data_IF_143134248069
#
_entry.id   IF_143134248069
#
_cell.length_a   1.000
_cell.length_b   1.000
_cell.length_c   1.000
_cell.angle_alpha   90.00
_cell.angle_beta   90.00
_cell.angle_gamma   90.00
#
_symmetry.space_group_name_H-M   'P 1'
#
loop_
_entity.id
_entity.type
_entity.pdbx_description
1 polymer ?
#
# COMPACT_ATOMS: atom_id res chain seq x y z
N UNK A 1 11.05 -1.59 9.08
CA UNK A 1 12.01 -0.33 8.07
C UNK A 1 11.99 0.66 8.85
N UNK A 2 12.98 1.69 8.78
CA UNK A 2 13.10 2.86 9.64
C UNK A 2 11.91 4.21 8.47
N UNK A 3 11.64 5.34 9.20
CA UNK A 3 10.72 5.96 8.59
C UNK A 3 11.40 6.65 7.00
N UNK A 4 12.97 7.21 7.30
CA UNK A 4 13.86 7.22 5.96
C UNK A 4 13.23 6.60 4.93
N UNK A 5 13.72 5.16 5.14
CA UNK A 5 13.65 4.47 4.17
C UNK A 5 12.15 3.83 3.54
N UNK A 6 11.32 3.99 4.43
CA UNK A 6 9.91 4.34 3.85
C UNK A 6 9.51 5.46 3.01
N UNK A 7 9.75 6.43 3.10
CA UNK A 7 9.55 7.93 2.41
C UNK A 7 10.52 7.67 1.17
N UNK A 8 11.17 7.30 1.19
CA UNK A 8 12.13 7.21 -0.11
C UNK A 8 11.67 6.14 -0.77
N UNK A 9 10.73 5.37 -0.40
CA UNK A 9 9.91 4.47 -1.57
C UNK A 9 9.01 4.86 -1.97
N UNK A 10 8.34 5.06 -2.74
CA UNK A 10 7.36 4.62 -3.39
C UNK A 10 6.57 3.41 -3.77
N UNK A 11 5.49 3.37 -3.40
CA UNK A 11 4.56 2.63 -3.73
C UNK A 11 3.21 2.38 -4.56
N UNK A 12 2.84 1.75 -5.51
CA UNK A 12 1.91 1.75 -6.67
C UNK A 12 1.32 0.80 -6.72
N UNK A 13 -0.12 1.29 -5.86
CA UNK A 13 -1.64 0.28 -6.44
C UNK A 13 -2.34 0.84 -7.28
N UNK A 14 -2.90 -0.51 -8.21
CA UNK A 14 -3.73 -0.43 -8.82
C UNK A 14 -5.42 -0.88 -8.03
N UNK A 15 -6.20 0.35 -8.67
CA UNK A 15 -7.24 0.30 -7.71
C UNK A 15 -8.55 -0.54 -8.70
N UNK A 16 -9.72 -1.03 -8.11
CA UNK A 16 -10.58 -2.11 -9.44
C UNK A 16 -10.96 -1.43 -10.53
N UNK A 17 -10.90 0.15 -10.40
CA UNK A 17 -11.56 0.82 -11.38
C UNK A 17 -10.51 1.32 -12.55
N UNK A 18 -9.15 0.93 -12.06
CA UNK A 18 -7.75 0.65 -12.98
C UNK A 18 -7.38 1.90 -13.04
N UNK A 19 -7.72 2.63 -12.11
CA UNK A 19 -6.56 3.76 -11.61
C UNK A 19 -5.65 3.66 -11.14
N UNK A 20 -4.28 4.00 -10.86
CA UNK A 20 -3.12 3.78 -10.58
C UNK A 20 -2.78 4.46 -9.18
N UNK A 21 -2.37 4.28 -7.86
CA UNK A 21 -2.75 5.42 -7.02
C UNK A 21 -0.76 5.21 -6.47
N UNK A 22 -0.11 6.09 -6.10
CA UNK A 22 1.09 6.10 -5.98
C UNK A 22 1.43 6.83 -4.54
N UNK A 23 1.66 5.94 -3.39
CA UNK A 23 1.71 6.95 -2.27
C UNK A 23 3.63 6.52 -1.65
N UNK A 24 3.94 7.06 -0.57
CA UNK A 24 5.23 7.03 0.21
C UNK A 24 5.05 6.15 0.89
N UNK A 25 5.72 4.81 1.55
CA UNK A 25 5.33 3.97 2.64
C UNK A 25 4.97 4.22 3.74
N UNK A 26 5.41 5.80 4.33
CA UNK A 26 4.64 6.17 5.94
C UNK A 26 3.32 6.67 5.06
N UNK A 27 2.98 6.75 4.13
CA UNK A 27 1.42 7.09 3.70
C UNK A 27 0.66 6.29 4.50
N UNK A 28 -0.38 7.14 4.56
CA UNK A 28 -1.73 6.19 5.34
C UNK A 28 -2.74 6.16 4.15
N UNK A 29 -3.74 4.73 4.21
CA UNK A 29 -4.29 4.20 2.95
C UNK A 29 -5.26 3.94 4.36
N UNK A 30 -6.45 4.26 3.57
CA UNK A 30 -8.04 3.73 4.42
C UNK A 30 -8.07 1.51 3.32
N UNK A 31 -7.54 0.73 3.75
CA UNK A 31 -7.98 -0.36 3.30
C UNK A 31 -9.22 -1.02 3.95
N UNK A 32 -10.23 -1.83 3.17
CA UNK A 32 -11.32 -2.50 3.85
C UNK A 32 -11.77 -1.48 5.25
N UNK A 33 -11.69 -0.37 5.45
CA UNK A 33 -12.10 0.00 6.43
C UNK A 33 -11.18 0.46 7.67
N UNK A 34 -10.00 0.28 7.36
CA UNK A 34 -9.34 0.08 8.55
C UNK A 34 -8.01 0.64 7.74
N UNK A 35 -7.02 1.69 8.74
CA UNK A 35 -6.05 2.69 8.31
C UNK A 35 -5.03 1.49 8.32
N UNK A 36 -4.09 1.74 6.84
CA UNK A 36 -2.99 0.71 7.13
C UNK A 36 -2.10 1.99 6.59
N UNK A 37 -0.46 2.03 6.60
CA UNK A 37 0.35 2.96 5.60
C UNK A 37 0.49 1.77 3.97
N UNK A 38 0.81 3.08 3.27
CA UNK A 38 1.70 2.30 1.98
C UNK A 38 2.53 0.83 2.04
N UNK A 39 3.18 0.48 2.82
CA UNK A 39 4.53 -0.36 3.08
C UNK A 39 3.34 -1.37 3.59
N UNK A 40 2.89 -1.49 4.68
CA UNK A 40 2.31 -2.43 4.82
C UNK A 40 1.35 -2.87 4.39
N UNK A 41 0.16 -2.20 3.05
CA UNK A 41 -0.83 -2.24 2.50
C UNK A 41 0.16 -3.49 1.59
N UNK A 42 0.44 -2.61 1.17
CA UNK A 42 1.52 -3.71 0.01
C UNK A 42 2.02 -5.20 0.32
N UNK A 43 2.59 -4.69 1.23
CA UNK A 43 3.59 -6.15 1.69
C UNK A 43 1.88 -6.90 1.82
N UNK A 44 1.18 -7.09 2.59
CA UNK A 44 -0.09 -8.00 2.75
C UNK A 44 -1.03 -8.13 1.60
N UNK A 45 -0.95 -7.54 0.66
CA UNK A 45 -0.94 -7.39 -0.78
C UNK A 45 -0.77 -8.09 -1.92
N UNK A 46 0.73 -8.05 -1.53
CA UNK A 46 1.90 -9.05 -1.95
C UNK A 46 2.05 -10.44 -1.59
N UNK A 47 1.26 -10.44 -0.31
CA UNK A 47 1.88 -11.98 0.49
C UNK A 47 0.14 -12.69 0.03
N UNK A 48 -0.01 -12.28 -0.69
CA UNK A 48 -1.46 -12.39 -1.75
C UNK A 48 -2.46 -12.39 -0.36
N UNK A 49 -2.96 -12.03 0.57
CA UNK A 49 -4.06 -11.95 1.48
C UNK A 49 -5.17 -11.26 0.80
N UNK A 50 -5.02 -10.09 -0.13
CA UNK A 50 -6.02 -9.46 -0.47
C UNK A 50 -6.39 -9.41 -1.89
N UNK A 51 -5.45 -10.18 -2.36
CA UNK A 51 -5.53 -10.68 -4.61
C UNK A 51 -5.75 -12.08 -4.40
N UNK A 52 -6.74 -12.96 -4.32
CA UNK A 52 -7.53 -13.45 -4.80
C UNK A 52 -8.97 -13.33 -4.66
N UNK A 53 -9.22 -12.60 -5.92
CA UNK A 53 -10.18 -13.41 -6.82
C UNK A 53 -10.03 -12.15 -8.00
#
# INVERSE_FOLDING_TARGET
MREDDLKNTTYVFELENGETLELTGNEKVIYDGEEHNAANLFDGLKEGTYGKW
#
